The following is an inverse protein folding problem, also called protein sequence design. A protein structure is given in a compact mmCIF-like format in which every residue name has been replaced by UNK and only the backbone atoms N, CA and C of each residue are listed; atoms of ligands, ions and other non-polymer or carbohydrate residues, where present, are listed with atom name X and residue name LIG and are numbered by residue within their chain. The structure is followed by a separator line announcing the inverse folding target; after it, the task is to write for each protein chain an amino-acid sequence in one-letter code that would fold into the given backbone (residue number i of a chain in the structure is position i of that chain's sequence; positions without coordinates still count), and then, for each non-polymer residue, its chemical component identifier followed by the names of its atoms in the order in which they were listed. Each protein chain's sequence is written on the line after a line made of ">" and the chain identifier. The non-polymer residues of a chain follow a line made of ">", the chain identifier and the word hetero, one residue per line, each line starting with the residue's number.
data_IF_308203732685
#
_entry.id   IF_308203732685
#
_cell.length_a   1.000
_cell.length_b   1.000
_cell.length_c   1.000
_cell.angle_alpha   90.00
_cell.angle_beta   90.00
_cell.angle_gamma   90.00
#
_symmetry.space_group_name_H-M   'P 1'
#
loop_
_entity.id
_entity.type
_entity.pdbx_description
1 polymer ?
#
# COMPACT_ATOMS: atom_id res chain seq x y z
N UNK A 1 0.16 11.46 -10.41
CA UNK A 1 0.82 11.79 -10.08
C UNK A 1 1.21 10.62 -8.90
N UNK A 2 2.34 9.79 -8.71
CA UNK A 2 2.31 8.56 -7.23
C UNK A 2 3.90 9.01 -6.46
N UNK A 3 3.43 8.62 -5.40
CA UNK A 3 4.65 9.03 -4.22
C UNK A 3 4.15 7.87 -2.99
N UNK A 4 5.48 7.45 -2.61
CA UNK A 4 5.71 6.28 -2.02
C UNK A 4 5.66 7.74 -0.15
N UNK A 5 5.09 6.74 0.62
CA UNK A 5 4.42 7.21 2.09
C UNK A 5 5.30 6.37 2.87
N UNK A 6 6.65 7.68 3.37
CA UNK A 6 7.59 6.99 4.65
C UNK A 6 6.89 7.32 5.67
N UNK A 7 5.79 8.15 6.23
CA UNK A 7 5.23 8.23 7.75
C UNK A 7 3.97 7.82 7.53
N UNK A 8 3.40 7.64 8.58
CA UNK A 8 2.34 7.51 9.23
C UNK A 8 1.51 8.66 9.21
N UNK A 9 0.78 9.08 8.47
CA UNK A 9 0.44 9.98 8.68
C UNK A 9 -0.88 9.49 9.66
N UNK A 10 -1.65 11.05 9.86
CA UNK A 10 -3.03 10.83 9.92
C UNK A 10 -3.89 11.16 9.34
N UNK A 11 -4.99 11.03 9.87
CA UNK A 11 -6.36 10.81 9.10
C UNK A 11 -7.19 11.83 9.66
N UNK A 12 -8.37 12.68 8.51
CA UNK A 12 -9.13 13.83 8.88
C UNK A 12 -10.33 13.07 9.84
N UNK A 13 -10.88 12.52 9.16
CA UNK A 13 -11.72 11.73 9.80
C UNK A 13 -11.78 10.63 9.73
N UNK A 14 -10.92 9.84 10.61
CA UNK A 14 -10.48 8.82 11.04
C UNK A 14 -9.89 8.57 12.37
N UNK A 15 -10.04 7.46 13.50
CA UNK A 15 -8.75 7.66 14.62
C UNK A 15 -7.76 6.65 14.20
N UNK A 16 -7.63 6.11 13.00
CA UNK A 16 -6.55 5.15 12.66
C UNK A 16 -5.56 6.17 12.12
N UNK A 17 -4.31 5.47 11.97
CA UNK A 17 -3.73 6.47 11.02
C UNK A 17 -3.30 5.36 9.70
N UNK A 18 -2.79 6.29 9.32
CA UNK A 18 -3.04 5.82 7.24
C UNK A 18 -3.03 3.93 7.71
N UNK A 19 -1.56 3.52 7.93
CA UNK A 19 -1.61 2.38 7.79
C UNK A 19 -2.65 1.36 8.33
N UNK A 20 -2.56 1.89 9.75
CA UNK A 20 -3.88 0.94 10.71
C UNK A 20 -5.12 0.95 9.55
N UNK A 21 -5.35 2.00 8.91
CA UNK A 21 -6.99 2.36 8.16
C UNK A 21 -6.60 0.82 7.08
N UNK A 22 -5.34 1.05 6.33
CA UNK A 22 -5.58 0.40 5.08
C UNK A 22 -5.13 -1.00 5.50
N UNK A 23 -4.79 -1.53 6.45
CA UNK A 23 -4.35 -3.03 7.00
C UNK A 23 -5.62 -3.58 7.50
N UNK A 24 -7.14 -2.64 7.58
CA UNK A 24 -8.43 -3.20 8.00
C UNK A 24 -8.67 -3.09 6.90
N UNK A 25 -8.34 -2.43 5.58
CA UNK A 25 -9.23 -2.51 4.13
C UNK A 25 -9.50 -4.13 3.78
N UNK A 26 -10.64 -4.79 3.02
CA UNK A 26 -10.83 -5.89 1.98
C UNK A 26 -9.40 -5.75 1.44
N UNK A 27 -8.89 -6.47 1.48
CA UNK A 27 -7.67 -6.81 0.14
C UNK A 27 -8.75 -7.02 -1.75
N UNK A 28 -8.04 -5.82 -1.99
CA UNK A 28 -9.09 -5.91 -3.30
C UNK A 28 -8.62 -6.63 -4.56
N UNK A 29 -7.69 -7.77 -4.58
CA UNK A 29 -6.77 -8.18 -5.42
C UNK A 29 -5.38 -9.19 -5.22
N UNK A 30 -4.55 -9.80 -6.00
CA UNK A 30 -3.07 -9.90 -5.63
C UNK A 30 -2.55 -9.00 -6.95
N UNK A 31 -1.20 -8.64 -6.77
CA UNK A 31 -0.64 -8.52 -8.14
C UNK A 31 1.22 -9.04 -7.73
N UNK A 32 1.38 -9.90 -9.03
CA UNK A 32 2.83 -10.09 -8.92
C UNK A 32 4.23 -9.11 -9.19
N UNK A 33 5.19 -9.06 -8.53
CA UNK A 33 5.89 -8.22 -8.95
C UNK A 33 7.34 -8.62 -8.65
N UNK A 34 8.00 -8.61 -10.19
CA UNK A 34 9.29 -8.87 -9.84
C UNK A 34 10.34 -7.67 -8.78
N UNK A 35 11.44 -7.98 -8.12
CA UNK A 35 12.06 -7.26 -7.09
C UNK A 35 13.06 -7.20 -7.77
N UNK A 36 13.87 -6.13 -8.30
CA UNK A 36 15.41 -6.77 -8.57
C UNK A 36 15.88 -6.93 -7.39
N UNK A 37 17.41 -7.00 -7.77
CA UNK A 37 18.62 -7.63 -6.83
C UNK A 37 19.32 -6.22 -6.41
N UNK A 38 19.37 -6.35 -5.30
CA UNK A 38 20.09 -5.60 -4.46
C UNK A 38 21.76 -5.77 -3.82
N UNK A 39 22.12 -4.85 -3.74
CA UNK A 39 23.18 -5.26 -2.70
C UNK A 39 23.24 -6.49 -1.16
N UNK A 40 21.84 -6.33 -0.93
CA UNK A 40 21.67 -7.29 0.48
C UNK A 40 20.53 -7.92 0.19
N UNK A 41 19.95 -8.29 -0.88
CA UNK A 41 18.42 -8.89 -1.69
C UNK A 41 18.91 -9.61 -3.01
N UNK A 42 18.90 -11.10 -3.23
CA UNK A 42 18.74 -11.41 -4.66
C UNK A 42 17.36 -11.18 -5.42
N UNK A 43 17.20 -10.58 -6.70
CA UNK A 43 16.34 -10.99 -7.39
C UNK A 43 15.22 -11.66 -6.96
N UNK A 44 13.90 -11.31 -7.41
CA UNK A 44 13.08 -12.52 -7.03
C UNK A 44 11.32 -12.20 -7.12
N UNK A 45 10.49 -12.84 -7.53
CA UNK A 45 8.83 -12.26 -7.90
C UNK A 45 8.28 -12.21 -6.53
N UNK A 46 7.66 -11.48 -5.98
CA UNK A 46 6.65 -11.41 -5.15
C UNK A 46 5.52 -11.51 -5.34
N UNK A 47 4.20 -12.21 -4.84
CA UNK A 47 3.06 -12.31 -4.63
C UNK A 47 2.49 -11.09 -3.33
N UNK A 48 1.95 -9.52 -4.05
CA UNK A 48 1.71 -8.67 -3.12
C UNK A 48 0.13 -8.68 -2.97
N UNK A 49 -0.82 -8.83 -1.71
CA UNK A 49 -1.83 -8.21 -1.68
C UNK A 49 -1.90 -6.84 -1.79
N UNK A 50 -3.08 -6.70 -2.69
CA UNK A 50 -2.79 -4.67 -2.71
C UNK A 50 -4.84 -4.83 -1.81
N UNK A 51 -4.69 -3.20 -1.13
CA UNK A 51 -5.69 -2.64 -1.05
C UNK A 51 -5.81 -1.59 -1.17
N UNK A 52 -6.98 -0.75 -1.16
CA UNK A 52 -6.67 0.48 -1.44
C UNK A 52 -7.93 1.43 -0.86
N UNK A 53 -7.82 2.87 -0.58
CA UNK A 53 -8.80 3.41 -0.12
C UNK A 53 -9.02 4.79 -0.27
N UNK A 54 -9.69 5.62 -0.22
CA UNK A 54 -9.54 7.02 -0.94
C UNK A 54 -10.05 7.74 0.88
N UNK A 55 -8.74 8.02 1.53
CA UNK A 55 -8.27 8.70 2.17
C UNK A 55 -8.17 10.31 2.54
N UNK A 56 -8.27 11.02 3.24
CA UNK A 56 -8.34 12.34 3.40
C UNK A 56 -7.46 12.67 4.48
N UNK A 57 -5.86 12.98 4.51
CA UNK A 57 -4.86 13.27 4.76
C UNK A 57 -5.38 14.94 5.80
N UNK A 58 -4.56 14.69 7.08
CA UNK A 58 -4.12 15.88 7.70
C UNK A 58 -3.33 16.42 7.25
N UNK A 59 -3.30 17.97 7.08
CA UNK A 59 -2.57 18.66 6.96
C UNK A 59 -2.26 19.62 8.17
N UNK A 60 -1.21 20.44 7.95
CA UNK A 60 -0.59 21.22 9.35
C UNK A 60 -1.40 22.54 8.62
N UNK A 61 -1.70 22.76 6.78
CA UNK A 61 -2.11 24.00 6.45
C UNK A 61 -3.67 23.65 6.47
N UNK A 62 -3.93 23.52 7.54
CA UNK A 62 -5.47 23.63 7.31
C UNK A 62 -6.56 23.14 6.24
N UNK A 63 -5.94 22.74 5.18
CA UNK A 63 -6.47 22.06 3.77
C UNK A 63 -6.22 20.59 3.91
N UNK A 64 -7.24 19.80 4.40
CA UNK A 64 -7.23 18.54 4.06
C UNK A 64 -7.12 17.90 2.60
N UNK A 65 -6.38 16.90 2.73
CA UNK A 65 -5.77 16.34 1.32
C UNK A 65 -6.22 15.06 0.56
N UNK A 66 -7.50 15.27 0.31
CA UNK A 66 -8.05 13.70 -0.39
C UNK A 66 -7.13 12.92 -1.12
N UNK A 67 -6.76 11.95 -1.29
CA UNK A 67 -5.87 11.23 -1.65
C UNK A 67 -6.52 9.64 -1.82
N UNK A 68 -6.20 8.71 -2.83
CA UNK A 68 -6.17 7.75 -2.95
C UNK A 68 -4.79 6.92 -1.83
N UNK A 69 -5.05 6.15 -1.12
CA UNK A 69 -4.02 5.55 -0.56
C UNK A 69 -4.10 4.00 -1.13
N UNK A 70 -2.84 3.17 -1.31
CA UNK A 70 -2.66 2.05 -1.66
C UNK A 70 -1.46 1.28 -0.81
N UNK A 71 -2.20 0.16 -0.14
CA UNK A 71 -1.31 -0.49 0.59
C UNK A 71 -1.11 -2.24 -0.44
N UNK A 72 0.10 -2.11 -0.66
CA UNK A 72 0.58 -3.34 -1.36
C UNK A 72 1.48 -4.00 -0.49
N UNK A 73 1.32 -5.27 -0.24
CA UNK A 73 2.04 -6.05 0.71
C UNK A 73 2.37 -7.29 0.90
N UNK A 74 3.11 -8.22 1.14
CA UNK A 74 3.75 -9.24 0.93
C UNK A 74 2.68 -9.95 2.07
N UNK A 75 1.47 -10.62 1.82
CA UNK A 75 0.97 -11.66 3.13
C UNK A 75 2.13 -12.70 3.63
N UNK A 76 2.69 -13.70 2.67
CA UNK A 76 3.63 -14.88 2.96
C UNK A 76 4.79 -14.35 2.83
N UNK A 77 5.44 -14.07 3.97
CA UNK A 77 7.17 -14.18 4.29
C UNK A 77 7.77 -15.22 4.67
N UNK A 78 8.42 -15.65 3.72
CA UNK A 78 9.16 -17.43 4.54
C UNK A 78 10.16 -16.77 5.52
N UNK A 79 10.61 -17.48 6.36
CA UNK A 79 11.58 -17.16 7.49
C UNK A 79 13.10 -16.75 6.99
N UNK A 80 13.68 -15.77 7.01
CA UNK A 80 14.79 -14.79 6.27
C UNK A 80 14.29 -14.47 5.34
N UNK A 81 13.39 -14.19 4.91
CA UNK A 81 12.81 -13.28 3.93
C UNK A 81 12.73 -11.79 4.23
N UNK A 82 13.08 -10.95 3.75
CA UNK A 82 12.68 -9.38 4.30
C UNK A 82 11.32 -9.10 3.67
N UNK A 83 10.35 -8.82 4.28
CA UNK A 83 9.33 -8.49 4.13
C UNK A 83 9.30 -6.92 2.68
N UNK A 84 8.10 -7.49 2.00
CA UNK A 84 8.00 -6.48 0.84
C UNK A 84 6.31 -5.59 1.45
N UNK A 85 6.47 -3.84 1.69
CA UNK A 85 5.38 -3.66 2.24
C UNK A 85 5.74 -2.10 1.69
N UNK A 86 4.64 -1.86 0.67
CA UNK A 86 4.49 -0.49 -0.45
C UNK A 86 2.64 -0.01 0.09
N UNK A 87 3.16 1.37 0.50
CA UNK A 87 2.33 2.40 0.97
C UNK A 87 2.80 3.61 -0.09
N UNK A 88 1.07 3.38 -0.96
CA UNK A 88 1.69 4.52 -2.13
C UNK A 88 0.48 6.08 -1.91
N UNK A 89 0.68 6.94 -2.21
CA UNK A 89 -0.52 7.77 -2.49
C UNK A 89 -0.40 8.36 -3.80
N UNK A 90 -1.67 8.73 -4.59
CA UNK A 90 -2.15 9.48 -5.62
C UNK A 90 -3.14 10.23 -5.69
N UNK A 91 -2.89 11.56 -6.38
CA UNK A 91 -4.31 11.82 -6.98
C UNK A 91 -5.33 11.30 -8.22
N UNK A 92 -4.88 10.28 -8.58
CA UNK A 92 -5.53 9.43 -9.83
C UNK A 92 -6.37 8.60 -9.09
N UNK A 93 -7.82 8.18 -9.50
CA UNK A 93 -8.41 7.29 -9.43
C UNK A 93 -7.53 6.09 -9.31
N UNK A 94 -7.99 5.00 -8.60
CA UNK A 94 -7.43 3.77 -8.53
C UNK A 94 -8.43 2.88 -8.41
N UNK A 95 -8.71 2.02 -9.75
CA UNK A 95 -9.79 1.18 -9.89
C UNK A 95 -9.36 -0.28 -10.05
N UNK A 96 -10.02 -1.10 -9.50
CA UNK A 96 -9.57 -2.33 -9.39
C UNK A 96 -9.66 -3.55 -10.38
N UNK A 97 -8.41 -3.44 -11.03
CA UNK A 97 -8.13 -4.05 -12.23
C UNK A 97 -7.23 -5.14 -11.88
N UNK A 98 -7.56 -6.48 -10.73
CA UNK A 98 -6.22 -7.31 -10.24
C UNK A 98 -7.16 -8.63 -10.52
N UNK A 99 -5.68 -9.42 -11.15
CA UNK A 99 -6.22 -10.49 -11.17
C UNK A 99 -6.13 -11.03 -9.81
N UNK A 100 -7.73 -11.73 -9.77
CA UNK A 100 -8.48 -12.14 -8.67
C UNK A 100 -8.08 -13.96 -8.67
N UNK A 101 -6.81 -14.29 -8.47
CA UNK A 101 -6.45 -15.51 -8.51
C UNK A 101 -6.47 -16.42 -6.87
N UNK A 102 -7.82 -16.87 -6.42
CA UNK A 102 -7.57 -17.64 -5.28
C UNK A 102 -6.85 -19.01 -5.58
N UNK A 103 -6.03 -19.47 -5.07
CA UNK A 103 -5.43 -20.65 -4.93
C UNK A 103 -6.28 -21.61 -3.90
#
# INVERSE_FOLDING_TARGET
>A
MVVQAAHNRTLEQDPNRLWEKLENQPVQGYKEVELSETKTRKGRSAKLAVCFYLVQLRSPARLALQVYAVYAYKMDCTEGEEPVSWMLLTSEPVTGEFSITPG
#
